data_IF_202032890804
#
_entry.id   IF_202032890804
#
_cell.length_a   1.000
_cell.length_b   1.000
_cell.length_c   1.000
_cell.angle_alpha   90.00
_cell.angle_beta   90.00
_cell.angle_gamma   90.00
#
_symmetry.space_group_name_H-M   'P 1'
#
loop_
_entity.id
_entity.type
_entity.pdbx_description
1 polymer ?
#
# COMPACT_ATOMS: atom_id res chain seq x y z
N UNK A 1 -43.58 -3.96 -24.59
CA UNK A 1 -42.52 -5.31 -24.66
C UNK A 1 -41.94 -5.36 -25.63
N UNK A 2 -40.58 -6.12 -25.73
CA UNK A 2 -39.81 -6.93 -26.71
C UNK A 2 -38.39 -6.60 -26.18
N UNK A 3 -37.66 -6.74 -25.38
CA UNK A 3 -36.37 -6.98 -25.58
C UNK A 3 -35.66 -8.15 -26.44
N UNK A 4 -34.63 -8.03 -26.95
CA UNK A 4 -33.98 -9.22 -27.57
C UNK A 4 -32.77 -8.20 -27.96
N UNK A 5 -32.19 -8.30 -27.79
CA UNK A 5 -30.42 -9.13 -28.11
C UNK A 5 -29.77 -8.53 -29.63
N UNK A 6 -29.12 -7.68 -29.66
CA UNK A 6 -27.74 -7.83 -30.30
C UNK A 6 -26.65 -7.45 -29.60
N UNK A 7 -26.16 -8.89 -28.65
CA UNK A 7 -24.92 -8.45 -27.58
C UNK A 7 -23.41 -9.28 -28.49
N UNK A 8 -22.21 -9.31 -28.22
CA UNK A 8 -21.21 -10.06 -28.67
C UNK A 8 -20.57 -9.42 -30.02
N UNK A 9 -20.00 -8.68 -30.67
CA UNK A 9 -19.04 -9.34 -31.86
C UNK A 9 -17.55 -8.30 -31.89
N UNK A 10 -17.16 -8.14 -30.01
CA UNK A 10 -15.72 -8.11 -29.85
C UNK A 10 -14.83 -9.00 -29.16
N UNK A 11 -15.09 -10.35 -30.20
CA UNK A 11 -14.44 -11.58 -30.22
C UNK A 11 -13.33 -11.43 -30.54
N UNK A 12 -12.34 -11.19 -29.28
CA UNK A 12 -10.89 -11.75 -29.60
C UNK A 12 -10.68 -11.72 -30.97
N UNK A 13 -10.34 -11.55 -32.00
CA UNK A 13 -8.40 -12.17 -33.09
C UNK A 13 -7.65 -11.76 -31.96
N UNK A 14 -7.52 -13.26 -31.26
CA UNK A 14 -6.36 -13.72 -30.83
C UNK A 14 -5.27 -13.40 -32.24
N UNK A 15 -5.05 -12.64 -32.47
CA UNK A 15 -3.50 -12.51 -33.67
C UNK A 15 -2.15 -12.73 -32.57
N UNK A 16 -1.62 -13.05 -32.58
CA UNK A 16 -0.33 -12.67 -31.84
C UNK A 16 0.07 -11.60 -31.44
N UNK A 17 0.26 -11.19 -30.07
CA UNK A 17 0.60 -9.84 -29.40
C UNK A 17 1.45 -9.06 -30.89
N UNK A 18 0.53 -7.79 -31.40
CA UNK A 18 1.60 -7.01 -32.46
C UNK A 18 3.02 -7.19 -31.53
N UNK A 19 4.12 -6.97 -32.25
CA UNK A 19 5.60 -6.83 -31.60
C UNK A 19 5.52 -5.79 -30.57
N UNK A 20 5.74 -5.95 -29.41
CA UNK A 20 5.90 -5.63 -28.14
C UNK A 20 6.36 -4.06 -28.59
N UNK A 21 5.40 -3.31 -28.10
CA UNK A 21 6.35 -1.42 -28.01
C UNK A 21 5.42 -1.12 -29.37
N UNK A 22 5.42 -1.42 -30.54
CA UNK A 22 5.42 -0.82 -31.26
C UNK A 22 3.60 -0.06 -31.41
N UNK A 23 3.64 1.13 -31.62
CA UNK A 23 2.28 2.45 -31.75
C UNK A 23 1.66 2.06 -32.77
N UNK A 24 0.52 1.40 -33.20
CA UNK A 24 -0.16 1.26 -34.14
C UNK A 24 -0.57 2.28 -35.15
N UNK A 25 -0.73 2.47 -36.27
CA UNK A 25 -0.75 3.98 -37.29
C UNK A 25 -2.35 4.19 -36.88
N UNK A 26 -2.46 5.57 -36.30
CA UNK A 26 -3.76 6.34 -36.29
C UNK A 26 -4.37 6.46 -37.70
N UNK A 27 -5.61 5.75 -38.13
CA UNK A 27 -6.74 5.89 -39.40
C UNK A 27 -7.46 7.32 -38.74
N UNK A 28 -8.45 7.48 -39.50
CA UNK A 28 -9.60 8.10 -39.49
C UNK A 28 -11.00 7.99 -38.99
N UNK A 29 -10.96 6.96 -38.62
CA UNK A 29 -12.48 6.29 -37.96
C UNK A 29 -12.40 6.50 -36.69
N UNK A 30 -13.77 6.16 -35.48
CA UNK A 30 -13.60 6.77 -34.29
C UNK A 30 -13.19 5.21 -34.01
N UNK A 31 -12.84 3.78 -34.43
CA UNK A 31 -12.71 2.59 -34.03
C UNK A 31 -10.78 3.01 -33.96
N UNK A 32 -10.58 2.99 -35.32
CA UNK A 32 -8.87 3.07 -35.48
C UNK A 32 -8.46 4.24 -34.55
N UNK A 33 -9.16 5.35 -33.86
CA UNK A 33 -8.86 6.31 -32.79
C UNK A 33 -8.69 5.96 -31.83
N UNK A 34 -9.44 4.88 -31.17
CA UNK A 34 -9.70 4.37 -29.81
C UNK A 34 -8.77 3.58 -29.85
N UNK A 35 -8.55 2.40 -30.90
CA UNK A 35 -7.34 1.36 -30.59
C UNK A 35 -5.98 1.94 -30.73
N UNK A 36 -5.91 2.90 -31.48
CA UNK A 36 -4.86 3.59 -31.37
C UNK A 36 -3.93 3.85 -29.96
N UNK A 37 -5.40 4.56 -29.17
CA UNK A 37 -4.79 5.28 -27.95
C UNK A 37 -5.27 3.97 -26.79
N UNK A 38 -6.13 3.06 -26.98
CA UNK A 38 -6.09 1.56 -25.87
C UNK A 38 -4.81 0.97 -25.89
N UNK A 39 -4.00 0.51 -26.93
CA UNK A 39 -2.96 0.21 -27.46
C UNK A 39 -1.38 0.93 -26.71
N UNK A 40 -2.12 2.15 -26.92
CA UNK A 40 -0.94 3.71 -26.52
C UNK A 40 -0.73 3.13 -24.82
N UNK A 41 -2.26 3.39 -24.34
CA UNK A 41 -2.35 2.85 -22.64
C UNK A 41 -1.47 1.23 -22.52
N UNK A 42 -2.20 0.79 -23.26
CA UNK A 42 -1.27 -1.16 -23.13
C UNK A 42 -0.13 -1.13 -22.99
N UNK A 43 0.90 -0.52 -23.61
CA UNK A 43 1.96 -0.58 -23.95
C UNK A 43 3.03 0.11 -23.02
N UNK A 44 2.32 1.39 -22.01
CA UNK A 44 2.79 2.48 -21.14
C UNK A 44 2.67 1.68 -20.04
N UNK A 45 1.25 0.89 -19.76
CA UNK A 45 1.30 0.03 -18.43
C UNK A 45 1.89 -1.25 -18.19
N UNK A 46 2.26 -1.94 -19.55
CA UNK A 46 3.30 -3.08 -19.33
C UNK A 46 4.56 -3.30 -20.37
N UNK A 47 5.72 -1.70 -20.39
CA UNK A 47 6.61 -1.54 -20.99
C UNK A 47 7.55 -2.90 -20.65
N UNK A 48 7.75 -3.38 -19.69
CA UNK A 48 8.79 -4.37 -19.35
C UNK A 48 8.05 -5.77 -18.93
N UNK A 49 6.59 -6.15 -19.57
CA UNK A 49 6.21 -7.36 -18.65
C UNK A 49 6.14 -8.49 -20.03
N UNK A 50 6.16 -9.41 -19.48
CA UNK A 50 6.09 -10.98 -19.67
C UNK A 50 6.38 -11.21 -21.77
N UNK A 51 8.09 -10.93 -21.69
CA UNK A 51 8.38 -11.52 -22.77
C UNK A 51 8.97 -13.22 -22.63
N UNK A 52 8.51 -13.93 -23.09
CA UNK A 52 9.19 -15.57 -23.04
C UNK A 52 10.53 -15.69 -22.67
N UNK A 53 10.52 -16.30 -21.31
CA UNK A 53 12.22 -15.80 -21.00
C UNK A 53 12.56 -17.02 -21.27
N UNK A 54 12.22 -18.22 -22.40
CA UNK A 54 12.79 -18.61 -22.66
C UNK A 54 13.88 -18.47 -23.92
N UNK A 55 13.98 -17.66 -24.67
CA UNK A 55 14.68 -17.28 -25.58
C UNK A 55 15.17 -15.40 -25.39
N UNK A 56 16.49 -15.53 -25.07
CA UNK A 56 16.94 -14.00 -24.58
C UNK A 56 17.24 -13.33 -26.07
N UNK A 57 17.42 -14.06 -26.94
CA UNK A 57 17.71 -12.58 -28.32
C UNK A 57 15.69 -11.96 -28.28
N UNK A 58 14.88 -12.87 -28.13
CA UNK A 58 13.59 -12.08 -28.31
C UNK A 58 13.19 -10.81 -27.17
N UNK A 59 13.47 -11.92 -25.84
CA UNK A 59 13.70 -10.29 -24.55
C UNK A 59 14.54 -9.03 -25.18
N UNK A 60 15.80 -9.07 -25.58
CA UNK A 60 16.86 -8.04 -25.94
C UNK A 60 16.22 -7.40 -26.89
N UNK A 61 15.30 -8.08 -28.68
CA UNK A 61 14.28 -7.11 -29.25
C UNK A 61 13.51 -6.46 -28.82
N UNK A 62 13.15 -7.03 -27.54
CA UNK A 62 11.67 -6.52 -26.64
C UNK A 62 12.13 -5.02 -26.41
N UNK A 63 12.96 -5.19 -25.34
CA UNK A 63 13.98 -4.32 -24.53
C UNK A 63 14.37 -3.27 -25.32
N UNK A 64 15.06 -3.61 -26.65
CA UNK A 64 15.28 -2.70 -27.79
C UNK A 64 14.21 -1.61 -28.03
N UNK A 65 13.22 -2.36 -28.45
CA UNK A 65 11.98 -1.61 -29.18
C UNK A 65 10.86 -1.02 -27.59
N UNK A 66 11.06 -1.29 -26.86
CA UNK A 66 10.38 -0.71 -25.78
C UNK A 66 11.43 0.34 -25.48
N UNK A 67 12.86 0.61 -25.14
CA UNK A 67 13.84 2.09 -24.93
C UNK A 67 13.55 2.54 -26.56
N UNK A 68 13.24 2.39 -27.21
CA UNK A 68 13.53 3.54 -28.93
C UNK A 68 11.93 3.86 -29.12
N UNK A 69 10.84 3.15 -28.86
CA UNK A 69 9.03 3.60 -29.52
C UNK A 69 8.83 4.25 -28.16
N UNK A 70 8.69 3.98 -27.00
CA UNK A 70 8.18 4.40 -25.89
C UNK A 70 8.92 5.25 -25.18
N UNK A 71 9.80 6.20 -25.78
CA UNK A 71 10.69 7.74 -25.40
C UNK A 71 9.09 8.89 -25.14
N UNK A 72 9.89 9.65 -24.38
CA UNK A 72 9.12 10.63 -23.89
C UNK A 72 8.65 11.60 -25.52
N UNK A 73 9.63 11.71 -26.17
CA UNK A 73 8.95 11.99 -27.46
C UNK A 73 8.27 11.42 -28.18
N UNK A 74 8.84 10.47 -28.81
CA UNK A 74 7.84 9.55 -29.18
C UNK A 74 6.11 9.69 -29.24
N UNK A 75 5.87 9.03 -27.49
CA UNK A 75 4.94 9.04 -27.06
C UNK A 75 4.02 10.42 -26.93
N UNK A 76 4.52 11.69 -26.78
CA UNK A 76 4.07 13.19 -27.09
C UNK A 76 3.53 13.46 -28.49
N UNK A 77 4.18 12.94 -29.21
CA UNK A 77 4.14 13.32 -30.74
C UNK A 77 2.75 12.52 -31.04
N UNK A 78 2.91 11.01 -30.79
CA UNK A 78 1.50 10.19 -31.06
C UNK A 78 0.20 10.90 -30.25
N UNK A 79 0.51 10.99 -29.19
CA UNK A 79 -0.86 12.06 -28.63
C UNK A 79 -0.97 13.12 -29.15
N UNK A 80 -0.56 13.86 -29.96
CA UNK A 80 -1.11 14.93 -30.51
C UNK A 80 -1.49 14.53 -31.84
N UNK A 81 -0.94 13.65 -32.47
CA UNK A 81 -1.63 12.86 -33.66
C UNK A 81 -2.88 12.10 -33.65
N UNK A 82 -3.03 11.82 -32.41
CA UNK A 82 -4.72 11.08 -31.72
C UNK A 82 -5.11 12.26 -31.64
N UNK A 83 -4.62 13.53 -30.79
CA UNK A 83 -5.79 14.64 -31.07
C UNK A 83 -5.84 15.39 -32.60
N UNK A 84 -4.98 15.31 -33.01
CA UNK A 84 -5.47 15.92 -34.28
C UNK A 84 -6.32 14.83 -35.54
N UNK A 85 -6.43 13.78 -34.81
CA UNK A 85 -7.51 12.81 -35.56
C UNK A 85 -8.81 12.99 -34.87
N UNK A 86 -8.96 12.61 -33.68
CA UNK A 86 -10.03 13.27 -33.22
C UNK A 86 -10.58 14.62 -33.57
N UNK A 87 -10.09 16.01 -33.33
CA UNK A 87 -10.10 17.22 -34.24
C UNK A 87 -10.69 16.87 -35.77
N UNK A 88 -10.25 16.48 -36.54
CA UNK A 88 -10.41 16.17 -37.79
C UNK A 88 -12.16 14.89 -37.89
N UNK A 89 -12.26 13.95 -37.17
CA UNK A 89 -13.26 13.40 -36.64
C UNK A 89 -14.37 14.19 -36.53
N UNK A 90 -14.24 15.15 -35.91
CA UNK A 90 -15.24 15.92 -34.88
C UNK A 90 -15.30 17.25 -36.29
N UNK A 91 -14.92 17.68 -37.25
CA UNK A 91 -14.79 18.60 -38.21
C UNK A 91 -15.48 18.15 -39.00
N UNK A 92 -15.30 16.53 -39.44
CA UNK A 92 -15.54 15.99 -40.40
C UNK A 92 -17.44 15.70 -40.62
N UNK A 93 -18.06 15.88 -39.86
CA UNK A 93 -19.61 15.88 -39.28
C UNK A 93 -19.79 14.05 -39.33
N UNK A 94 -19.16 13.67 -39.39
CA UNK A 94 -18.99 11.76 -39.80
C UNK A 94 -19.99 11.10 -39.00
N UNK A 95 -19.87 11.59 -37.45
CA UNK A 95 -20.26 11.14 -36.38
C UNK A 95 -21.53 12.16 -36.10
N UNK A 96 -22.86 11.72 -35.65
CA UNK A 96 -23.60 12.39 -35.19
C UNK A 96 -23.40 13.34 -34.15
N UNK A 97 -23.87 13.92 -33.27
CA UNK A 97 -23.50 14.32 -31.88
C UNK A 97 -23.33 13.33 -30.38
N UNK A 98 -24.73 12.35 -30.76
CA UNK A 98 -24.46 11.26 -29.69
C UNK A 98 -23.79 10.34 -29.91
N UNK A 99 -23.03 9.93 -30.87
CA UNK A 99 -21.95 8.79 -31.32
C UNK A 99 -20.46 9.38 -30.99
N UNK A 100 -20.55 10.94 -31.32
CA UNK A 100 -19.44 11.56 -30.99
C UNK A 100 -19.01 11.65 -29.46
N UNK A 101 -20.32 11.64 -28.66
CA UNK A 101 -20.07 11.66 -27.33
C UNK A 101 -19.77 10.44 -26.75
N UNK A 102 -20.80 9.13 -27.12
CA UNK A 102 -20.18 7.65 -27.07
C UNK A 102 -18.94 7.73 -27.13
N UNK A 103 -18.26 7.81 -28.50
CA UNK A 103 -16.97 7.50 -29.01
C UNK A 103 -15.89 8.20 -27.88
N UNK A 104 -16.26 9.57 -27.37
CA UNK A 104 -14.99 10.10 -26.39
C UNK A 104 -15.33 9.38 -24.62
N UNK A 105 -16.59 8.83 -24.17
CA UNK A 105 -16.62 7.72 -23.32
C UNK A 105 -16.35 6.49 -23.58
N UNK A 106 -16.01 5.79 -24.82
CA UNK A 106 -15.32 4.73 -24.99
C UNK A 106 -13.53 4.84 -25.11
N UNK A 107 -13.25 6.04 -25.24
CA UNK A 107 -11.94 6.12 -25.31
C UNK A 107 -11.45 6.44 -23.60
N UNK A 108 -12.40 6.29 -22.79
CA UNK A 108 -12.21 6.94 -20.94
C UNK A 108 -12.18 5.73 -20.70
N UNK A 109 -12.32 4.47 -21.08
CA UNK A 109 -12.80 3.09 -21.18
C UNK A 109 -11.48 1.87 -20.98
N UNK A 110 -10.62 2.34 -21.34
CA UNK A 110 -9.08 2.11 -21.30
C UNK A 110 -9.23 0.75 -20.60
N UNK A 111 -8.88 -0.51 -20.58
CA UNK A 111 -8.41 -1.37 -19.37
C UNK A 111 -7.40 -1.06 -18.70
N UNK A 112 -7.16 -0.75 -17.61
CA UNK A 112 -6.07 -0.89 -16.79
C UNK A 112 -6.05 -1.80 -15.48
N UNK A 113 -5.47 -2.70 -15.09
CA UNK A 113 -6.08 -3.36 -13.90
C UNK A 113 -4.56 -3.26 -13.48
N UNK A 114 -4.68 -2.33 -11.94
CA UNK A 114 -3.24 -2.81 -11.06
C UNK A 114 -3.49 -2.88 -10.02
N UNK A 115 -4.47 -4.02 -10.01
CA UNK A 115 -4.56 -5.53 -9.08
C UNK A 115 -3.01 -6.61 -8.56
N UNK A 116 -2.50 -6.43 -7.58
CA UNK A 116 -1.32 -7.52 -7.27
C UNK A 116 0.09 -6.02 -7.39
N UNK A 117 0.01 -5.31 -8.07
CA UNK A 117 0.57 -3.87 -8.13
C UNK A 117 1.22 -3.30 -6.78
N UNK A 118 2.18 -3.18 -6.21
CA UNK A 118 2.43 -2.77 -4.76
C UNK A 118 2.70 -1.31 -5.08
N UNK A 119 2.06 -0.50 -4.31
CA UNK A 119 2.56 0.76 -4.24
C UNK A 119 3.82 0.68 -3.38
N UNK A 120 4.69 1.75 -4.28
CA UNK A 120 5.99 1.85 -3.75
C UNK A 120 6.02 2.99 -2.07
N UNK A 121 7.41 2.02 -1.78
CA UNK A 121 7.14 3.35 -0.78
C UNK A 121 7.56 4.94 -0.65
N UNK A 122 8.33 4.88 -2.10
CA UNK A 122 8.62 6.55 -2.23
C UNK A 122 7.38 7.43 -2.85
N UNK A 123 6.02 6.58 -3.23
CA UNK A 123 5.01 6.94 -2.85
C UNK A 123 4.57 7.40 -1.52
N UNK A 124 4.25 8.91 -1.55
CA UNK A 124 3.58 9.84 -0.06
C UNK A 124 2.46 9.46 -0.60
N UNK A 125 1.52 9.39 0.00
CA UNK A 125 0.03 8.43 0.55
C UNK A 125 -0.78 9.54 1.32
N UNK A 126 -1.05 10.47 1.19
CA UNK A 126 -2.13 11.33 1.98
C UNK A 126 -2.90 10.41 2.85
N UNK A 127 -2.95 10.25 4.47
CA UNK A 127 -3.06 9.57 5.18
C UNK A 127 -4.41 10.44 6.29
N UNK A 128 -4.57 12.19 5.45
CA UNK A 128 -4.69 12.72 6.21
C UNK A 128 -6.53 13.43 6.20
N UNK A 129 -6.79 12.67 5.18
CA UNK A 129 -8.15 13.09 4.81
C UNK A 129 -8.58 12.52 5.68
N UNK A 130 -8.75 11.37 6.46
CA UNK A 130 -9.41 10.54 7.56
C UNK A 130 -8.77 10.55 9.04
N UNK A 131 -10.42 11.09 9.71
CA UNK A 131 -9.90 11.08 10.89
C UNK A 131 -9.59 9.56 11.54
N UNK A 132 -9.97 8.28 10.73
CA UNK A 132 -10.01 7.52 11.24
C UNK A 132 -8.75 7.01 11.98
N UNK A 133 -7.35 7.10 10.86
CA UNK A 133 -6.10 6.60 11.14
C UNK A 133 -5.78 7.37 12.15
N UNK A 134 -5.99 8.96 12.91
CA UNK A 134 -5.60 9.66 13.63
C UNK A 134 -6.28 9.20 14.61
N UNK A 135 -7.24 8.56 15.07
CA UNK A 135 -7.89 7.94 15.98
C UNK A 135 -7.36 6.81 16.47
N UNK A 136 -7.30 5.88 15.37
CA UNK A 136 -6.74 4.66 15.23
C UNK A 136 -5.10 4.99 16.61
N UNK A 137 -3.98 6.04 15.75
CA UNK A 137 -2.69 6.01 16.17
C UNK A 137 -2.94 7.05 17.94
N UNK A 138 -3.76 7.81 18.05
CA UNK A 138 -4.15 8.18 19.68
C UNK A 138 -4.14 7.16 20.03
N UNK A 139 -5.22 6.12 19.79
CA UNK A 139 -5.60 5.21 20.77
C UNK A 139 -4.80 4.32 21.21
N UNK A 140 -3.49 3.88 20.35
CA UNK A 140 -2.24 3.13 20.04
C UNK A 140 -1.62 3.73 20.86
N UNK A 141 -1.45 5.10 21.29
CA UNK A 141 -0.59 5.72 22.17
C UNK A 141 -1.40 5.34 23.33
N UNK A 142 -2.52 5.60 23.20
CA UNK A 142 -3.10 5.72 24.62
C UNK A 142 -3.16 4.01 25.78
N UNK A 143 -2.86 3.37 24.46
CA UNK A 143 -2.69 1.46 24.93
C UNK A 143 -1.16 1.65 25.53
N UNK A 144 -0.53 2.34 24.78
CA UNK A 144 0.74 1.62 25.29
C UNK A 144 1.31 2.49 26.30
N UNK A 145 0.75 3.69 26.73
CA UNK A 145 0.83 4.30 27.74
C UNK A 145 0.30 3.49 28.94
N UNK A 146 -1.15 3.27 29.15
CA UNK A 146 -2.29 2.42 29.89
C UNK A 146 -1.16 1.04 30.23
N UNK A 147 -0.41 0.60 29.41
CA UNK A 147 0.38 -0.70 29.75
C UNK A 147 1.88 -0.17 30.52
N UNK A 148 2.25 0.88 30.35
CA UNK A 148 3.79 1.19 30.44
C UNK A 148 3.23 1.30 31.91
N UNK A 149 2.13 2.58 32.37
CA UNK A 149 1.61 3.04 33.73
C UNK A 149 1.61 1.35 34.39
N UNK A 150 0.42 0.50 34.17
CA UNK A 150 0.32 -0.64 34.82
C UNK A 150 1.52 -1.43 34.90
N UNK A 151 2.90 -1.39 34.17
CA UNK A 151 3.69 -2.42 34.83
C UNK A 151 4.34 -1.67 35.24
N UNK A 152 4.38 -0.39 35.78
CA UNK A 152 5.40 0.29 36.58
C UNK A 152 4.50 0.58 37.98
N UNK A 153 2.72 0.11 38.30
CA UNK A 153 2.66 0.01 39.01
C UNK A 153 2.72 -1.09 39.65
N UNK A 154 3.02 -2.68 39.22
CA UNK A 154 3.43 -4.08 39.30
C UNK A 154 4.64 -4.00 39.75
N UNK A 155 5.63 -2.87 39.53
CA UNK A 155 6.90 -3.27 39.78
C UNK A 155 7.52 -2.40 40.50
N UNK A 156 6.45 -1.33 41.17
CA UNK A 156 6.34 -0.67 42.35
C UNK A 156 5.92 -1.34 43.48
N UNK A 157 4.73 -1.78 43.61
CA UNK A 157 4.13 -2.87 44.27
C UNK A 157 4.88 -3.49 45.55
N UNK A 158 4.51 -3.81 46.46
CA UNK A 158 5.22 -4.78 47.37
C UNK A 158 4.69 -5.91 47.24
N UNK A 159 5.50 -7.03 46.76
CA UNK A 159 4.95 -8.11 46.14
C UNK A 159 3.97 -9.15 47.23
N UNK A 160 3.46 -10.30 47.53
CA UNK A 160 2.76 -10.99 47.58
C UNK A 160 3.67 -11.63 48.57
N UNK A 161 4.68 -12.32 47.56
CA UNK A 161 6.00 -13.24 48.36
C UNK A 161 6.72 -12.19 49.35
N UNK A 162 7.28 -11.63 49.45
CA UNK A 162 7.80 -9.97 50.30
C UNK A 162 6.68 -9.89 51.43
N UNK A 163 5.24 -9.72 51.46
CA UNK A 163 4.37 -9.50 52.25
C UNK A 163 4.69 -11.07 53.15
N UNK A 164 4.03 -11.89 52.35
CA UNK A 164 4.67 -13.25 52.81
C UNK A 164 5.54 -13.09 53.90
N UNK A 165 7.32 -13.37 54.02
CA UNK A 165 7.83 -13.56 54.18
C UNK A 165 7.85 -12.49 55.75
N UNK A 166 7.14 -11.58 55.61
CA UNK A 166 7.01 -10.42 56.59
C UNK A 166 5.73 -11.09 57.50
N UNK A 167 5.03 -11.90 57.16
CA UNK A 167 4.03 -12.76 58.24
C UNK A 167 4.42 -14.07 58.67
N UNK A 168 5.72 -14.51 57.91
CA UNK A 168 6.32 -15.83 58.20
C UNK A 168 7.26 -15.65 59.41
N UNK A 169 8.02 -14.39 59.50
CA UNK A 169 8.40 -13.69 60.20
C UNK A 169 8.06 -13.42 61.50
N UNK A 170 6.93 -12.67 61.52
CA UNK A 170 5.58 -12.35 62.78
C UNK A 170 5.54 -13.72 63.26
N UNK A 171 5.53 -14.86 62.62
CA UNK A 171 4.99 -15.88 63.02
C UNK A 171 6.04 -16.81 64.13
N UNK A 172 7.40 -15.93 63.64
CA UNK A 172 7.94 -16.39 64.09
C UNK A 172 8.88 -16.15 65.19
N UNK A 173 8.63 -14.84 65.34
CA UNK A 173 8.67 -13.87 66.53
C UNK A 173 7.62 -14.17 67.14
N UNK A 174 6.58 -14.68 67.68
CA UNK A 174 4.89 -15.14 68.02
C UNK A 174 5.34 -16.18 68.86
N UNK A 175 6.07 -17.05 68.09
CA UNK A 175 6.51 -18.61 68.73
C UNK A 175 7.82 -18.59 69.81
N UNK A 176 8.62 -17.25 69.63
CA UNK A 176 9.39 -17.25 70.82
C UNK A 176 9.08 -16.55 71.70
N UNK A 177 8.57 -15.63 71.59
CA UNK A 177 7.48 -14.75 72.73
C UNK A 177 6.74 -15.72 73.62
N UNK A 178 6.15 -16.43 73.52
CA UNK A 178 4.61 -17.28 73.38
C UNK A 178 5.89 -18.24 74.21
N UNK A 179 7.16 -18.29 74.46
CA UNK A 179 7.82 -19.72 74.65
C UNK A 179 9.04 -19.00 75.88
N UNK A 180 9.23 -17.79 75.77
CA UNK A 180 9.70 -17.17 77.15
C UNK A 180 9.19 -17.38 78.36
N UNK A 181 10.32 -17.73 79.38
CA UNK A 181 9.73 -17.84 80.88
C UNK A 181 8.94 -16.62 81.45
N UNK A 182 9.46 -15.29 80.83
CA UNK A 182 8.02 -14.37 81.50
C UNK A 182 7.30 -14.02 80.10
N UNK A 183 6.20 -14.02 79.84
CA UNK A 183 5.28 -13.10 78.65
C UNK A 183 5.34 -12.09 78.83
N UNK A 184 5.90 -11.48 77.71
CA UNK A 184 5.23 -9.90 77.39
C UNK A 184 3.67 -9.67 76.53
N UNK A 185 2.85 -9.49 77.31
CA UNK A 185 1.24 -9.68 76.56
C UNK A 185 1.14 -8.82 75.55
N UNK A 186 1.75 -7.22 76.01
CA UNK A 186 1.67 -6.44 74.87
C UNK A 186 2.70 -6.69 73.47
N UNK A 187 4.14 -6.94 73.90
CA UNK A 187 4.33 -7.20 72.60
C UNK A 187 3.71 -8.64 71.76
N UNK A 188 4.00 -9.55 72.65
CA UNK A 188 2.08 -10.35 72.05
C UNK A 188 0.91 -10.13 70.65
N UNK A 189 0.86 -9.22 71.59
CA UNK A 189 -0.18 -8.02 71.25
C UNK A 189 0.05 -7.27 69.81
N UNK A 190 1.38 -6.64 70.31
CA UNK A 190 1.73 -5.97 68.57
C UNK A 190 1.88 -6.67 67.62
N UNK A 191 2.62 -7.46 68.02
CA UNK A 191 2.89 -8.89 66.89
C UNK A 191 1.79 -9.30 66.10
N UNK A 192 0.28 -9.68 67.19
CA UNK A 192 -0.73 -10.35 66.43
C UNK A 192 -1.01 -9.38 65.82
N UNK A 193 -1.33 -8.18 65.76
CA UNK A 193 -2.00 -7.26 65.48
C UNK A 193 -1.46 -6.96 63.83
N UNK A 194 -0.47 -6.53 63.59
CA UNK A 194 0.84 -6.52 62.66
C UNK A 194 0.35 -7.73 61.65
N UNK A 195 0.62 -8.89 62.00
CA UNK A 195 0.73 -10.50 61.38
C UNK A 195 -0.69 -10.11 61.16
N UNK A 196 -1.67 -9.65 61.86
CA UNK A 196 -3.23 -9.20 61.11
C UNK A 196 -3.33 -8.30 59.80
N UNK A 197 -2.63 -7.22 60.06
CA UNK A 197 -2.40 -6.14 59.22
C UNK A 197 -2.09 -6.70 57.75
N UNK A 198 -0.55 -7.14 58.03
CA UNK A 198 0.30 -8.03 56.90
C UNK A 198 -0.97 -9.27 56.13
N UNK A 199 -1.59 -9.95 56.61
CA UNK A 199 -2.73 -10.51 55.85
C UNK A 199 -3.78 -9.94 55.38
N UNK A 200 -4.70 -8.43 55.63
CA UNK A 200 -5.02 -7.92 54.88
C UNK A 200 -4.35 -7.29 53.68
N UNK A 201 -3.01 -6.87 53.44
CA UNK A 201 -2.41 -6.28 52.98
C UNK A 201 -1.95 -7.30 51.59
N UNK A 202 -1.57 -8.74 52.10
CA UNK A 202 -1.37 -9.93 51.46
C UNK A 202 -2.88 -9.82 50.68
N UNK A 203 -3.66 -10.04 51.02
CA UNK A 203 -5.32 -9.86 50.13
C UNK A 203 -5.29 -9.12 49.12
N UNK A 204 -4.82 -7.48 49.53
CA UNK A 204 -5.09 -6.44 48.21
C UNK A 204 -3.96 -6.72 47.55
N UNK A 205 -2.68 -7.20 48.00
CA UNK A 205 -1.78 -7.70 47.11
C UNK A 205 -1.79 -8.05 45.66
N UNK A 206 -2.04 -9.62 46.43
CA UNK A 206 -2.89 -10.14 45.43
C UNK A 206 -3.76 -9.68 44.17
N UNK A 207 -5.11 -9.24 44.90
CA UNK A 207 -5.63 -8.63 44.16
C UNK A 207 -5.64 -7.41 43.22
N UNK A 208 -4.72 -6.58 43.47
CA UNK A 208 -4.34 -5.54 42.61
C UNK A 208 -3.24 -5.99 41.61
N UNK A 209 -2.22 -7.39 42.01
CA UNK A 209 -1.95 -7.38 41.05
C UNK A 209 -2.74 -8.38 40.02
N UNK A 210 -3.70 -9.45 40.40
CA UNK A 210 -4.38 -9.87 39.22
C UNK A 210 -5.13 -8.98 38.67
N UNK A 211 -5.81 -7.45 39.01
CA UNK A 211 -6.10 -7.06 38.08
C UNK A 211 -5.63 -6.22 37.19
N UNK A 212 -4.19 -5.70 37.66
CA UNK A 212 -3.30 -4.96 36.71
C UNK A 212 -2.70 -5.93 35.66
N UNK A 213 -2.51 -7.09 36.02
CA UNK A 213 -2.09 -7.96 34.88
C UNK A 213 -3.55 -7.74 33.91
N UNK A 214 -4.44 -8.37 34.45
CA UNK A 214 -5.77 -8.44 33.23
C UNK A 214 -6.28 -7.08 32.36
N UNK A 215 -5.71 -5.96 33.12
CA UNK A 215 -5.52 -5.04 32.19
C UNK A 215 -4.31 -4.82 31.21
N UNK A 216 -3.31 -5.29 32.04
CA UNK A 216 -2.72 -5.18 30.63
C UNK A 216 -2.85 -6.10 29.55
N UNK A 217 -3.13 -7.55 29.89
CA UNK A 217 -3.18 -7.89 28.90
C UNK A 217 -5.00 -7.76 27.88
N UNK A 218 -5.86 -7.32 28.74
CA UNK A 218 -6.79 -6.57 27.76
C UNK A 218 -6.05 -5.52 26.68
N UNK A 219 -5.41 -4.40 27.66
CA UNK A 219 -4.93 -3.52 26.96
C UNK A 219 -3.96 -4.13 25.33
N UNK A 220 -3.33 -4.81 25.84
CA UNK A 220 -2.37 -5.55 24.64
C UNK A 220 -3.36 -6.28 23.65
N UNK A 221 -4.50 -7.19 24.14
CA UNK A 221 -5.30 -7.38 22.74
C UNK A 221 -5.69 -6.23 22.41
N UNK A 222 -6.02 -5.07 22.93
CA UNK A 222 -7.42 -3.90 22.19
C UNK A 222 -5.62 -3.30 21.66
N UNK A 223 -4.76 -3.02 21.81
CA UNK A 223 -3.58 -2.77 21.04
C UNK A 223 -3.36 -3.41 19.31
N UNK A 224 -2.93 -5.08 19.86
CA UNK A 224 -3.21 -5.98 18.74
C UNK A 224 -4.50 -5.57 17.28
N UNK A 225 -5.51 -5.47 18.19
CA UNK A 225 -6.87 -5.11 17.26
C UNK A 225 -6.39 -3.67 16.43
N UNK A 226 -5.77 -2.65 16.73
CA UNK A 226 -6.09 -1.35 16.35
C UNK A 226 -4.84 -1.69 15.50
N UNK A 227 -3.46 -2.48 15.77
CA UNK A 227 -3.01 -2.50 14.59
C UNK A 227 -3.37 -3.35 13.08
N UNK A 228 -4.27 -4.50 13.56
CA UNK A 228 -4.79 -5.07 12.65
C UNK A 228 -5.46 -3.99 11.18
N UNK A 229 -6.22 -3.02 12.31
CA UNK A 229 -7.16 -2.25 11.79
C UNK A 229 -6.48 -1.19 11.34
N UNK A 230 -5.44 -1.05 11.78
CA UNK A 230 -4.32 0.40 10.77
C UNK A 230 -3.92 -0.17 9.53
N UNK A 231 -3.85 -1.46 9.57
CA UNK A 231 -3.01 -2.34 8.41
C UNK A 231 -4.01 -2.57 7.45
N UNK A 232 -4.94 -2.84 8.04
CA UNK A 232 -5.99 -2.68 6.63
C UNK A 232 -6.98 -1.22 6.38
N UNK A 233 -6.31 -0.61 6.96
CA UNK A 233 -6.81 0.61 6.67
C UNK A 233 -5.78 1.21 5.26
N UNK A 234 -4.30 0.94 5.55
CA UNK A 234 -3.55 1.68 4.95
C UNK A 234 -3.61 0.76 3.56
N UNK A 235 -3.76 -0.80 3.49
CA UNK A 235 -4.55 -1.36 2.30
C UNK A 235 -5.30 -0.74 1.40
N UNK A 236 -6.51 -0.17 2.03
CA UNK A 236 -8.12 0.55 1.69
C UNK A 236 -7.09 1.74 0.81
N UNK A 237 -6.45 2.19 1.56
CA UNK A 237 -5.87 3.74 1.44
C UNK A 237 -4.96 3.37 -0.62
N UNK A 238 -4.46 2.71 -0.38
CA UNK A 238 -3.59 1.91 -1.52
C UNK A 238 -3.90 1.89 -2.64
N UNK A 239 -5.47 0.94 -2.31
CA UNK A 239 -6.61 0.54 -3.10
C UNK A 239 -6.95 1.62 -4.05
N UNK A 240 -7.58 2.38 -3.30
CA UNK A 240 -7.78 3.64 -3.41
C UNK A 240 -7.40 4.72 -4.61
N UNK A 241 -6.20 4.68 -4.07
CA UNK A 241 -4.99 5.76 -4.72
C UNK A 241 -4.94 4.55 -6.26
N UNK A 242 -4.42 3.16 -5.87
CA UNK A 242 -4.49 2.27 -7.49
C UNK A 242 -5.67 3.01 -8.43
N UNK A 243 -6.62 2.69 -8.14
CA UNK A 243 -8.02 3.04 -8.55
C UNK A 243 -8.04 4.09 -9.17
N UNK A 244 -7.56 5.53 -8.53
CA UNK A 244 -8.40 6.82 -8.98
C UNK A 244 -6.80 7.20 -9.94
N UNK A 245 -5.73 6.46 -9.87
CA UNK A 245 -4.62 6.59 -10.95
C UNK A 245 -4.78 5.55 -12.13
N UNK A 246 -5.76 5.02 -11.98
CA UNK A 246 -5.59 3.64 -13.20
C UNK A 246 -6.90 4.59 -13.67
N UNK A 247 -7.95 5.00 -13.09
CA UNK A 247 -9.11 6.17 -13.86
C UNK A 247 -8.44 7.31 -14.61
N UNK A 248 -7.98 7.95 -14.06
CA UNK A 248 -7.10 9.26 -14.94
C UNK A 248 -6.06 8.79 -15.52
N UNK A 249 -5.67 7.71 -15.87
CA UNK A 249 -4.09 7.47 -16.92
C UNK A 249 -4.94 7.06 -18.18
N UNK A 250 -6.39 5.93 -18.08
CA UNK A 250 -7.47 5.73 -19.02
C UNK A 250 -8.03 7.25 -19.72
N UNK A 251 -7.87 8.23 -19.43
CA UNK A 251 -9.14 9.72 -19.59
C UNK A 251 -7.62 10.35 -20.59
N UNK A 252 -7.92 10.44 -21.93
CA UNK A 252 -7.21 11.17 -23.00
C UNK A 252 -6.95 12.58 -22.29
N UNK A 253 -7.55 13.21 -21.81
CA UNK A 253 -7.33 14.77 -20.99
C UNK A 253 -5.77 14.44 -20.23
N UNK A 254 -6.03 13.38 -19.60
CA UNK A 254 -4.70 13.27 -18.33
C UNK A 254 -3.60 13.38 -19.25
N UNK A 255 -3.51 12.66 -20.34
CA UNK A 255 -2.41 12.24 -21.31
C UNK A 255 -1.29 13.66 -21.79
N UNK A 256 -2.45 14.13 -22.67
CA UNK A 256 -2.51 15.83 -23.08
C UNK A 256 -1.79 16.95 -21.98
N UNK A 257 -2.53 16.94 -20.77
CA UNK A 257 -2.24 17.66 -19.54
C UNK A 257 -0.93 17.58 -19.31
N UNK A 258 -0.63 16.33 -19.27
CA UNK A 258 0.38 15.66 -18.87
C UNK A 258 1.60 16.35 -19.75
N UNK A 259 1.47 16.34 -20.58
CA UNK A 259 2.90 16.65 -21.76
C UNK A 259 2.37 18.46 -22.25
N UNK A 260 1.66 18.90 -21.44
CA UNK A 260 1.35 20.39 -21.35
C UNK A 260 2.07 20.63 -19.98
N UNK A 261 2.58 20.08 -19.06
CA UNK A 261 2.90 20.06 -17.53
C UNK A 261 2.25 20.60 -16.57
N UNK A 262 0.63 20.18 -16.79
CA UNK A 262 0.03 20.64 -16.38
C UNK A 262 -0.68 19.69 -14.87
N UNK A 263 0.02 18.14 -14.91
CA UNK A 263 -0.22 17.20 -14.04
C UNK A 263 0.90 16.02 -14.19
N UNK A 264 1.06 15.44 -13.27
CA UNK A 264 1.90 14.74 -13.04
C UNK A 264 1.28 12.86 -13.26
N UNK A 265 0.17 12.84 -13.87
CA UNK A 265 -0.51 11.90 -13.58
C UNK A 265 0.04 10.06 -14.13
N UNK A 266 0.66 10.36 -15.35
CA UNK A 266 1.19 9.81 -16.13
C UNK A 266 2.74 9.62 -15.69
N UNK A 267 3.39 10.10 -15.00
CA UNK A 267 4.49 9.88 -14.28
C UNK A 267 4.85 9.05 -12.82
N UNK A 268 3.37 9.48 -12.20
CA UNK A 268 3.30 9.26 -10.59
C UNK A 268 2.62 7.72 -11.07
N UNK A 269 2.00 7.18 -12.31
CA UNK A 269 1.69 5.86 -12.75
C UNK A 269 3.06 5.25 -13.31
N UNK A 270 4.37 5.64 -14.17
CA UNK A 270 5.13 4.85 -14.05
C UNK A 270 6.28 4.35 -12.95
N UNK A 271 5.86 5.69 -11.76
CA UNK A 271 6.63 4.84 -10.72
C UNK A 271 6.02 4.29 -9.97
N UNK A 272 4.38 4.01 -9.87
CA UNK A 272 3.49 2.69 -9.11
C UNK A 272 4.06 1.61 -10.03
N UNK A 273 4.24 1.42 -10.85
CA UNK A 273 4.84 0.21 -12.07
C UNK A 273 6.24 0.18 -11.42
N UNK A 274 6.70 0.63 -10.57
CA UNK A 274 8.35 0.47 -10.65
C UNK A 274 9.10 0.31 -11.76
N UNK A 275 8.91 1.05 -13.42
CA UNK A 275 9.26 1.28 -14.41
C UNK A 275 11.18 0.93 -14.78
N UNK A 276 11.62 1.81 -13.39
CA UNK A 276 12.21 2.42 -13.83
C UNK A 276 13.44 0.78 -13.08
N UNK A 277 13.32 0.32 -11.93
CA UNK A 277 13.96 -1.36 -11.56
C UNK A 277 13.52 -2.04 -12.67
N UNK A 278 12.12 -2.53 -12.99
CA UNK A 278 12.26 -3.10 -14.23
C UNK A 278 12.80 -2.85 -15.22
N UNK A 279 13.11 -1.61 -16.18
CA UNK A 279 13.96 -1.62 -17.04
C UNK A 279 14.98 -1.23 -16.74
N UNK A 280 15.85 -1.85 -15.46
CA UNK A 280 17.66 -1.54 -14.96
C UNK A 280 17.34 -3.15 -14.57
N UNK A 281 16.39 -4.46 -14.26
CA UNK A 281 16.48 -5.43 -14.13
C UNK A 281 16.37 -6.45 -15.32
N UNK A 282 15.34 -5.89 -16.32
CA UNK A 282 15.73 -6.86 -17.58
C UNK A 282 17.28 -5.62 -18.40
N UNK A 283 17.48 -4.45 -18.22
CA UNK A 283 19.01 -4.97 -18.47
C UNK A 283 20.09 -5.73 -18.31
N UNK A 284 20.09 -5.83 -16.98
CA UNK A 284 20.79 -6.87 -16.17
C UNK A 284 20.71 -8.25 -17.05
N UNK A 285 19.35 -8.50 -16.93
CA UNK A 285 19.23 -9.86 -17.38
C UNK A 285 19.12 -10.24 -18.89
N UNK A 286 18.98 -9.38 -20.06
CA UNK A 286 19.01 -9.52 -21.11
C UNK A 286 20.72 -8.60 -21.94
N UNK A 287 20.95 -7.68 -21.68
CA UNK A 287 21.69 -6.89 -22.21
C UNK A 287 23.54 -7.89 -22.12
N UNK A 288 23.97 -7.87 -23.49
CA UNK A 288 24.90 -8.66 -23.10
C UNK A 288 26.15 -7.35 -22.93
N UNK A 289 27.13 -7.76 -22.02
CA UNK A 289 28.25 -7.17 -21.44
C UNK A 289 28.68 -6.49 -22.47
N UNK A 290 28.68 -6.97 -24.11
CA UNK A 290 29.86 -6.11 -25.28
C UNK A 290 28.55 -4.70 -25.59
N UNK A 291 27.61 -4.91 -25.36
CA UNK A 291 26.67 -3.95 -25.71
C UNK A 291 26.04 -2.76 -24.39
N UNK A 292 26.42 -3.56 -23.33
CA UNK A 292 26.15 -2.53 -22.27
C UNK A 292 25.87 -1.08 -22.24
N UNK A 293 27.17 -0.65 -22.74
CA UNK A 293 27.06 1.05 -22.45
C UNK A 293 26.40 1.66 -23.61
N UNK A 294 25.84 0.80 -24.76
CA UNK A 294 24.99 1.42 -25.65
C UNK A 294 23.42 1.61 -25.19
N UNK A 295 23.53 0.58 -24.61
CA UNK A 295 21.60 -0.11 -23.94
C UNK A 295 21.77 1.00 -22.80
N UNK A 296 22.62 1.01 -21.64
CA UNK A 296 22.87 1.88 -20.80
C UNK A 296 22.35 3.67 -20.81
N UNK A 297 22.95 3.95 -21.89
CA UNK A 297 22.78 5.57 -22.29
C UNK A 297 21.49 5.27 -22.84
N UNK A 298 20.79 4.69 -24.22
CA UNK A 298 19.36 4.52 -24.14
C UNK A 298 18.45 4.03 -23.17
N UNK A 299 18.91 3.56 -21.85
CA UNK A 299 18.11 3.24 -20.93
C UNK A 299 18.33 4.80 -19.93
N UNK A 300 19.00 5.01 -19.56
CA UNK A 300 19.09 6.75 -18.50
C UNK A 300 18.42 7.61 -19.82
N UNK A 301 18.88 8.01 -20.96
CA UNK A 301 18.10 8.33 -21.79
C UNK A 301 16.00 8.66 -21.63
N UNK A 302 15.61 7.14 -21.69
CA UNK A 302 14.12 7.07 -21.72
C UNK A 302 13.88 7.63 -19.85
N UNK A 303 14.30 6.90 -19.06
CA UNK A 303 14.38 7.10 -17.31
C UNK A 303 14.55 8.85 -17.30
N UNK A 304 15.09 9.25 -17.90
CA UNK A 304 15.15 10.60 -17.86
C UNK A 304 14.22 11.80 -18.40
N UNK A 305 13.63 10.95 -19.51
CA UNK A 305 12.59 10.98 -20.57
C UNK A 305 11.29 11.68 -19.85
N UNK A 306 10.84 10.42 -19.18
CA UNK A 306 9.93 10.16 -18.61
C UNK A 306 10.18 11.48 -17.34
N UNK A 307 11.27 11.79 -17.00
CA UNK A 307 11.15 11.99 -15.34
C UNK A 307 11.20 10.89 -14.19
N UNK A 308 11.45 9.42 -14.42
CA UNK A 308 11.89 8.45 -13.62
C UNK A 308 12.85 9.19 -12.62
#
# INVERSE_FOLDING_TARGET
MKLKKNLIAVLAAFVLPPTFAELPKIGSTSESISNAFQELIFNVINPFENVDWRDGSRMLQAYSYQLENLTYDKVRDYVSEIETAIKKLEASGTLSKGNLENFKDEMEHAYCDLSGVQVPDSVTLNYNDDSNIKILEQNEQAYKKRIADCQKMLDEMQTPEEIQKMIDDDKKQLDELNSAKKRDAKQIKAVKDHSMQLGIAYGQAISNKKKLQATIDSDKNSLNAISAQTEQYKISVKDKYKQELSEKVRAFSTWKDFFDEKNTVIKDFLELLDTRKKAQTDFTNFVPMKDAEIYQQKLDAFISGWGL
#
